data_IF_795173902296
#
_entry.id   IF_795173902296
#
_cell.length_a   1.000
_cell.length_b   1.000
_cell.length_c   1.000
_cell.angle_alpha   90.00
_cell.angle_beta   90.00
_cell.angle_gamma   90.00
#
_symmetry.space_group_name_H-M   'P 1'
#
loop_
_entity.id
_entity.type
_entity.pdbx_description
1 polymer ?
#
# COMPACT_ATOMS: atom_id res chain seq x y z
N UNK A 1 43.54 -5.22 -7.01
CA UNK A 1 42.94 -4.65 -7.95
C UNK A 1 41.15 -5.49 -7.31
N UNK A 2 41.40 -6.89 -7.76
CA UNK A 2 39.73 -7.45 -7.73
C UNK A 2 39.02 -7.54 -6.50
N UNK A 3 39.57 -7.54 -5.11
CA UNK A 3 38.89 -7.53 -3.93
C UNK A 3 38.57 -6.31 -3.60
N UNK A 4 39.31 -4.98 -4.14
CA UNK A 4 38.52 -4.04 -4.15
C UNK A 4 37.63 -3.14 -4.75
N UNK A 5 37.66 -3.52 -6.10
CA UNK A 5 36.70 -3.44 -7.19
C UNK A 5 35.57 -4.30 -7.17
N UNK A 6 35.30 -5.32 -5.88
CA UNK A 6 33.76 -5.99 -5.81
C UNK A 6 33.19 -5.24 -4.83
N UNK A 7 33.45 -4.99 -3.73
CA UNK A 7 33.31 -3.88 -2.54
C UNK A 7 32.57 -2.44 -3.59
N UNK A 8 33.34 -2.24 -4.30
CA UNK A 8 32.68 -0.91 -5.09
C UNK A 8 31.34 -0.95 -5.75
N UNK A 9 31.41 -1.85 -6.37
CA UNK A 9 29.82 -3.15 -7.32
C UNK A 9 29.01 -3.34 -6.63
N UNK A 10 29.27 -3.77 -5.46
CA UNK A 10 28.34 -4.35 -4.61
C UNK A 10 27.50 -2.93 -4.07
N UNK A 11 28.24 -2.01 -3.68
CA UNK A 11 27.63 -0.92 -2.90
C UNK A 11 27.04 0.14 -3.95
N UNK A 12 27.10 -0.55 -5.51
CA UNK A 12 26.62 0.22 -6.43
C UNK A 12 24.80 -0.67 -6.65
N UNK A 13 24.65 -1.74 -6.57
CA UNK A 13 24.01 -2.25 -5.92
C UNK A 13 23.05 -2.68 -5.03
N UNK A 14 23.48 -2.13 -4.12
CA UNK A 14 22.89 -2.09 -2.54
C UNK A 14 22.28 -0.22 -2.97
N UNK A 15 22.84 0.63 -4.02
CA UNK A 15 22.34 1.75 -4.02
C UNK A 15 20.95 1.36 -4.63
N UNK A 16 20.79 0.96 -5.76
CA UNK A 16 20.31 0.06 -6.92
C UNK A 16 18.92 -0.19 -6.11
N UNK A 17 19.19 -1.57 -4.99
CA UNK A 17 18.15 -1.92 -4.25
C UNK A 17 17.12 -1.06 -3.54
N UNK A 18 18.40 -0.45 -2.67
CA UNK A 18 17.16 0.77 -2.49
C UNK A 18 16.53 1.79 -2.90
N UNK A 19 16.90 2.19 -4.09
CA UNK A 19 15.99 3.04 -5.34
C UNK A 19 14.64 1.89 -5.79
N UNK A 20 14.84 0.90 -5.59
CA UNK A 20 13.91 -0.02 -6.28
C UNK A 20 12.50 -0.40 -4.56
N UNK A 21 12.96 -0.26 -3.90
CA UNK A 21 12.39 -0.30 -2.75
C UNK A 21 11.28 0.61 -2.35
N UNK A 22 11.74 1.77 -2.65
CA UNK A 22 11.09 2.86 -1.68
C UNK A 22 10.37 3.61 -2.55
N UNK A 23 10.09 3.16 -4.19
CA UNK A 23 8.80 3.69 -4.72
C UNK A 23 7.36 2.82 -4.74
N UNK A 24 8.04 1.29 -4.00
CA UNK A 24 6.57 0.81 -3.88
C UNK A 24 5.90 1.06 -2.65
N UNK A 25 6.69 1.86 -1.65
CA UNK A 25 6.19 2.01 -0.14
C UNK A 25 5.13 3.54 -0.50
N UNK A 26 5.41 4.13 -1.70
CA UNK A 26 4.94 5.27 -2.06
C UNK A 26 3.40 5.06 -2.82
N UNK A 27 3.80 3.51 -3.39
CA UNK A 27 2.97 2.91 -4.25
C UNK A 27 1.86 2.54 -3.28
N UNK A 28 1.85 1.99 -2.08
CA UNK A 28 1.21 1.46 -1.69
C UNK A 28 0.61 2.63 -0.18
N UNK A 29 1.28 3.42 -0.23
CA UNK A 29 0.09 4.70 0.37
C UNK A 29 -0.61 5.24 -0.59
N UNK A 30 0.09 5.31 -1.99
CA UNK A 30 -1.17 5.64 -2.80
C UNK A 30 -2.35 5.37 -3.01
N UNK A 31 -2.20 3.38 -2.74
CA UNK A 31 -3.35 2.66 -3.09
C UNK A 31 -4.47 2.81 -1.88
N UNK A 32 -3.49 3.01 -0.87
CA UNK A 32 -4.55 3.12 0.15
C UNK A 32 -5.34 4.53 0.46
N UNK A 33 -5.08 5.53 -0.09
CA UNK A 33 -5.58 6.91 -0.14
C UNK A 33 -6.82 6.49 -1.50
N UNK A 34 -6.13 5.88 -1.99
CA UNK A 34 -7.68 5.39 -3.36
C UNK A 34 -8.61 4.53 -2.63
N UNK A 35 -8.06 3.84 -2.08
CA UNK A 35 -9.29 2.60 -1.57
C UNK A 35 -10.25 3.53 -0.51
N UNK A 36 -9.62 4.36 0.37
CA UNK A 36 -10.00 5.28 1.58
C UNK A 36 -10.99 6.31 0.38
N UNK A 37 -11.05 7.31 -0.59
CA UNK A 37 -11.48 8.01 -1.57
C UNK A 37 -12.78 7.05 -2.11
N UNK A 38 -12.72 5.93 -2.51
CA UNK A 38 -13.99 4.95 -2.96
C UNK A 38 -14.68 4.62 -1.93
N UNK A 39 -14.38 4.27 -0.58
CA UNK A 39 -15.05 4.20 0.44
C UNK A 39 -15.77 5.66 0.97
N UNK A 40 -14.75 6.63 1.09
CA UNK A 40 -15.92 7.92 1.26
C UNK A 40 -16.81 8.48 0.31
N UNK A 41 -16.86 8.30 -1.10
CA UNK A 41 -17.88 8.50 -1.80
C UNK A 41 -18.98 7.24 -1.57
N UNK A 42 -18.81 5.74 -1.24
CA UNK A 42 -19.65 5.06 -1.09
C UNK A 42 -20.61 5.77 0.21
N UNK A 43 -19.87 5.88 1.22
CA UNK A 43 -20.76 6.55 2.71
C UNK A 43 -21.51 8.05 2.21
N UNK A 44 -21.01 9.13 1.12
CA UNK A 44 -21.63 10.03 0.81
C UNK A 44 -22.88 9.62 0.03
N UNK A 45 -22.65 8.80 -0.84
CA UNK A 45 -24.06 8.03 -1.47
C UNK A 45 -24.99 7.10 -0.57
N UNK A 46 -24.70 6.61 0.63
CA UNK A 46 -25.52 6.06 1.69
C UNK A 46 -26.18 7.09 2.20
N UNK A 47 -25.62 8.56 2.44
CA UNK A 47 -26.45 9.67 3.47
C UNK A 47 -27.38 10.27 2.46
N UNK A 48 -26.85 10.06 1.37
CA UNK A 48 -27.79 10.95 0.23
C UNK A 48 -29.21 10.23 0.11
N UNK A 49 -28.84 8.97 0.10
CA UNK A 49 -29.96 7.94 -0.22
C UNK A 49 -30.63 7.50 1.03
N UNK A 50 -30.24 7.88 2.02
CA UNK A 50 -30.83 8.02 3.43
C UNK A 50 -31.44 9.49 3.95
N UNK A 51 -30.92 10.62 3.15
CA UNK A 51 -31.80 11.69 3.52
C UNK A 51 -32.85 11.95 2.33
N UNK A 52 -32.89 11.01 0.84
CA UNK A 52 -34.10 11.04 -0.01
C UNK A 52 -35.03 10.20 0.86
N UNK A 53 -34.66 9.18 1.70
CA UNK A 53 -35.54 8.56 2.04
C UNK A 53 -36.53 9.27 3.01
N UNK A 54 -35.84 9.83 3.71
CA UNK A 54 -36.56 10.81 5.09
C UNK A 54 -37.50 12.05 4.72
N UNK A 55 -37.16 12.57 3.29
CA UNK A 55 -37.46 13.52 2.10
C UNK A 55 -38.94 12.87 2.03
N UNK A 56 -38.96 11.85 1.33
CA UNK A 56 -40.13 10.99 1.04
C UNK A 56 -40.74 10.87 1.89
N UNK A 57 -40.41 10.14 3.36
CA UNK A 57 -41.59 9.74 4.21
C UNK A 57 -41.99 11.02 4.96
N UNK A 58 -41.77 12.06 5.05
CA UNK A 58 -41.80 13.78 5.55
C UNK A 58 -43.46 13.78 4.48
N UNK A 59 -42.97 13.37 2.83
CA UNK A 59 -43.81 14.07 2.18
C UNK A 59 -45.39 12.89 2.21
N UNK A 60 -45.09 11.71 2.62
CA UNK A 60 -46.55 10.63 2.99
C UNK A 60 -46.66 10.98 4.31
N UNK A 61 -46.03 11.79 5.29
CA UNK A 61 -47.21 11.88 6.67
C UNK A 61 -47.80 13.33 5.81
N UNK A 62 -47.63 14.17 5.27
CA UNK A 62 -48.29 15.53 4.80
C UNK A 62 -49.38 15.12 4.06
N UNK A 63 -49.15 14.36 2.92
CA UNK A 63 -50.78 13.75 2.74
C UNK A 63 -51.44 12.59 3.61
N UNK A 64 -50.79 11.89 4.55
CA UNK A 64 -51.26 11.46 5.32
C UNK A 64 -52.31 12.41 6.61
N UNK A 65 -51.30 13.54 6.84
CA UNK A 65 -52.15 14.10 7.58
C UNK A 65 -53.06 15.08 7.04
N UNK A 66 -53.29 15.30 5.93
CA UNK A 66 -54.27 16.11 5.12
C UNK A 66 -55.36 15.28 4.57
N UNK A 67 -55.26 13.78 4.84
CA UNK A 67 -56.32 12.89 4.70
C UNK A 67 -56.77 12.76 6.24
N UNK A 68 -55.93 12.48 7.19
CA UNK A 68 -56.83 12.90 8.82
C UNK A 68 -57.52 13.88 8.89
N UNK A 69 -57.09 15.28 7.99
CA UNK A 69 -58.04 16.46 8.36
C UNK A 69 -59.04 16.46 7.85
N UNK A 70 -59.53 15.89 6.47
CA UNK A 70 -60.33 16.10 5.28
C UNK A 70 -61.23 14.97 6.17
N UNK A 71 -60.93 13.44 6.95
CA UNK A 71 -61.68 12.51 7.12
C UNK A 71 -62.56 13.31 8.15
N UNK A 72 -61.57 13.85 9.45
CA UNK A 72 -62.43 14.40 10.39
C UNK A 72 -63.53 15.64 9.89
N UNK A 73 -63.36 16.08 8.91
CA UNK A 73 -64.31 17.37 8.30
C UNK A 73 -65.62 16.85 7.91
N UNK A 74 -65.60 15.92 7.05
CA UNK A 74 -66.09 14.32 6.88
C UNK A 74 -67.07 13.64 8.01
N UNK A 75 -66.52 13.59 8.96
CA UNK A 75 -66.93 12.76 10.52
C UNK A 75 -68.31 13.81 11.16
N UNK A 76 -67.69 15.10 10.99
CA UNK A 76 -68.69 15.96 11.65
C UNK A 76 -70.28 16.06 10.82
N UNK A 77 -70.15 15.72 9.69
CA UNK A 77 -71.29 15.42 8.75
C UNK A 77 -72.27 14.49 8.78
N UNK A 78 -71.79 13.70 9.20
CA UNK A 78 -72.03 12.43 8.85
C UNK A 78 -73.32 11.60 10.21
N UNK A 79 -74.59 11.04 8.89
CA UNK A 79 -75.38 10.89 10.16
C UNK A 79 -75.70 9.44 10.00
N UNK A 80 -75.06 8.73 9.40
CA UNK A 80 -74.88 7.08 9.86
C UNK A 80 -74.19 6.47 10.32
N UNK A 81 -74.10 5.57 11.07
CA UNK A 81 -73.43 4.99 12.46
C UNK A 81 -72.33 4.25 11.64
N UNK A 82 -72.62 3.33 10.32
CA UNK A 82 -71.83 2.81 9.32
C UNK A 82 -70.67 3.39 8.70
N UNK A 83 -71.11 4.28 8.17
CA UNK A 83 -70.12 5.55 7.84
C UNK A 83 -69.34 6.25 8.81
N UNK A 84 -69.40 6.63 9.86
CA UNK A 84 -68.85 7.02 11.21
C UNK A 84 -67.42 5.98 11.52
N UNK A 85 -68.24 4.51 11.56
CA UNK A 85 -67.51 3.40 11.72
C UNK A 85 -66.45 3.38 10.61
N UNK A 86 -66.48 3.37 9.31
CA UNK A 86 -65.61 3.91 8.43
C UNK A 86 -64.64 4.59 8.22
N UNK A 87 -65.29 5.90 8.87
CA UNK A 87 -64.43 6.75 8.63
C UNK A 87 -63.54 7.44 10.12
N UNK A 88 -64.29 6.22 11.08
CA UNK A 88 -63.14 6.46 12.33
C UNK A 88 -61.68 5.65 12.00
N UNK A 89 -62.21 4.38 11.22
CA UNK A 89 -61.06 3.33 10.92
C UNK A 89 -59.66 3.86 9.70
N UNK A 90 -60.73 5.15 9.06
CA UNK A 90 -59.60 5.41 7.90
C UNK A 90 -58.94 6.04 9.03
N UNK A 91 -59.02 7.13 9.68
CA UNK A 91 -58.44 8.16 10.29
C UNK A 91 -57.52 7.61 11.67
N UNK A 92 -58.26 6.66 12.20
CA UNK A 92 -57.04 6.01 12.92
C UNK A 92 -56.04 5.34 12.07
N UNK A 93 -56.26 4.64 10.97
CA UNK A 93 -55.63 4.02 9.94
C UNK A 93 -54.21 4.92 9.52
N UNK A 94 -54.60 6.09 9.22
CA UNK A 94 -53.44 7.51 8.36
C UNK A 94 -52.94 8.14 9.83
N UNK A 95 -53.42 7.99 10.42
CA UNK A 95 -52.77 7.95 12.19
C UNK A 95 -51.13 6.83 12.17
N UNK A 96 -51.85 6.01 12.11
CA UNK A 96 -50.78 4.87 12.12
C UNK A 96 -49.41 4.71 11.50
N UNK A 97 -49.86 5.00 10.41
CA UNK A 97 -49.22 5.22 8.91
C UNK A 97 -48.20 6.41 9.52
N UNK A 98 -48.82 7.23 10.18
CA UNK A 98 -47.98 8.71 10.35
C UNK A 98 -46.73 8.14 11.81
N UNK A 99 -47.04 7.04 12.88
CA UNK A 99 -46.47 7.28 13.23
C UNK A 99 -45.07 6.26 12.99
N UNK A 100 -45.69 5.03 11.79
CA UNK A 100 -44.81 4.24 11.38
C UNK A 100 -43.75 5.48 10.47
N UNK A 101 -44.18 6.17 9.86
CA UNK A 101 -43.30 7.05 9.17
C UNK A 101 -42.57 7.96 9.74
N UNK A 102 -43.13 8.45 11.24
CA UNK A 102 -41.97 9.18 11.85
C UNK A 102 -41.15 7.87 12.66
N UNK A 103 -41.31 6.73 12.84
CA UNK A 103 -40.12 6.15 13.46
C UNK A 103 -39.27 5.44 12.05
N UNK A 104 -39.81 5.34 11.15
CA UNK A 104 -38.61 5.16 9.89
C UNK A 104 -37.82 6.24 9.49
N UNK A 105 -38.32 7.33 9.67
CA UNK A 105 -37.61 8.71 9.75
C UNK A 105 -36.24 8.62 11.20
N UNK A 106 -36.72 8.48 12.25
CA UNK A 106 -35.59 8.69 13.22
C UNK A 106 -34.74 7.07 13.01
N UNK A 107 -34.87 6.13 12.56
CA UNK A 107 -34.01 5.24 12.11
C UNK A 107 -33.36 5.67 10.90
N UNK A 108 -33.43 6.34 10.10
CA UNK A 108 -32.78 6.80 8.71
C UNK A 108 -32.03 7.80 9.74
N UNK A 109 -32.74 8.87 10.13
CA UNK A 109 -31.54 9.88 10.90
C UNK A 109 -30.56 9.08 11.70
N UNK A 110 -30.76 8.37 12.38
CA UNK A 110 -29.49 7.76 13.46
C UNK A 110 -28.47 7.11 12.54
N UNK A 111 -29.05 6.44 11.47
CA UNK A 111 -28.06 6.06 10.27
C UNK A 111 -27.46 7.04 9.67
N UNK A 112 -27.98 8.25 9.26
CA UNK A 112 -27.32 9.38 8.71
C UNK A 112 -25.84 10.13 10.32
N UNK A 113 -26.70 9.92 11.13
CA UNK A 113 -25.04 10.80 12.06
C UNK A 113 -24.33 9.37 11.68
N UNK A 114 -24.67 8.22 12.16
CA UNK A 114 -23.19 7.12 12.13
C UNK A 114 -22.49 7.59 10.95
N UNK A 115 -23.34 6.94 9.66
CA UNK A 115 -22.37 7.41 8.52
C UNK A 115 -21.87 8.67 8.06
N UNK A 116 -22.44 9.82 8.87
CA UNK A 116 -21.52 10.87 9.18
C UNK A 116 -20.29 11.13 10.10
N UNK A 117 -20.30 10.24 10.75
CA UNK A 117 -19.22 10.48 11.72
C UNK A 117 -18.21 9.27 10.68
N UNK A 118 -18.69 8.02 10.44
CA UNK A 118 -17.56 7.28 9.75
C UNK A 118 -17.34 8.32 8.68
N UNK A 119 -18.06 9.16 7.69
CA UNK A 119 -17.51 9.94 6.76
C UNK A 119 -15.92 10.90 7.64
N UNK A 120 -16.75 11.47 8.79
CA UNK A 120 -15.69 12.24 9.24
C UNK A 120 -14.21 11.47 9.65
N UNK A 121 -14.74 10.40 9.99
CA UNK A 121 -13.12 9.03 10.08
C UNK A 121 -12.07 9.14 9.31
N UNK A 122 -12.83 8.65 8.38
CA UNK A 122 -12.00 8.51 7.17
C UNK A 122 -11.70 9.90 6.29
N UNK A 123 -12.43 11.15 6.38
CA UNK A 123 -11.95 12.36 5.95
C UNK A 123 -10.45 12.40 6.75
N UNK A 124 -10.54 12.39 7.42
CA UNK A 124 -9.21 12.55 8.60
C UNK A 124 -8.50 11.50 8.66
N UNK A 125 -8.55 10.30 7.91
CA UNK A 125 -7.25 8.97 7.83
C UNK A 125 -6.66 9.83 6.15
N UNK A 126 -7.30 10.42 5.15
CA UNK A 126 -6.92 10.76 4.14
C UNK A 126 -6.30 11.60 4.39
N UNK A 127 -6.47 12.54 5.01
CA UNK A 127 -5.28 13.79 5.41
C UNK A 127 -4.50 12.95 5.97
N UNK A 128 -4.01 12.43 6.91
CA UNK A 128 -3.03 11.87 7.88
C UNK A 128 -1.95 11.21 6.80
N UNK A 129 -2.86 10.56 5.75
CA UNK A 129 -2.17 9.19 4.79
C UNK A 129 -1.73 10.02 3.30
N UNK A 130 -2.20 11.42 2.82
CA UNK A 130 -1.25 12.17 2.36
C UNK A 130 -0.42 13.09 2.81
N UNK A 131 -0.04 13.32 4.09
CA UNK A 131 1.20 13.98 5.08
C UNK A 131 1.59 13.14 4.72
N UNK A 132 1.91 11.67 5.41
CA UNK A 132 2.36 10.89 5.22
C UNK A 132 3.38 10.41 3.59
N UNK A 133 2.52 10.40 2.65
CA UNK A 133 2.49 10.77 1.34
C UNK A 133 3.63 11.49 0.93
N UNK A 134 3.87 12.81 1.37
CA UNK A 134 4.10 13.76 1.17
C UNK A 134 5.94 13.99 1.30
N UNK A 135 5.94 13.42 2.97
CA UNK A 135 7.02 13.34 3.09
C UNK A 135 7.89 12.22 2.38
N UNK A 136 6.94 11.22 2.39
CA UNK A 136 7.80 9.94 1.60
C UNK A 136 8.25 10.22 0.43
N UNK A 137 7.48 10.74 -0.25
CA UNK A 137 7.95 11.61 -1.94
C UNK A 137 8.89 12.38 -1.63
N UNK A 138 9.31 13.01 -0.77
CA UNK A 138 10.18 13.98 -0.43
C UNK A 138 11.47 13.33 0.18
N UNK A 139 11.16 12.35 1.12
CA UNK A 139 12.49 11.46 1.39
C UNK A 139 12.93 10.62 0.02
N UNK A 140 12.07 10.22 -0.65
CA UNK A 140 12.38 9.32 -2.40
C UNK A 140 12.90 10.36 -2.92
N UNK A 141 12.92 11.57 -3.23
CA UNK A 141 13.73 12.52 -4.18
C UNK A 141 14.69 13.13 -3.62
N UNK A 142 14.95 12.79 -2.70
CA UNK A 142 16.81 13.33 -1.35
C UNK A 142 17.47 11.88 -1.71
N UNK A 143 16.93 10.97 -1.08
CA UNK A 143 17.28 9.79 -1.74
C UNK A 143 17.81 9.42 -2.98
N UNK A 144 17.14 9.76 -3.73
CA UNK A 144 17.25 9.35 -5.12
C UNK A 144 18.48 10.22 -5.98
N UNK A 145 18.44 11.68 -5.14
CA UNK A 145 19.67 12.49 -5.88
C UNK A 145 20.93 11.82 -5.12
N UNK A 146 20.85 11.88 -3.98
CA UNK A 146 22.14 11.67 -3.20
C UNK A 146 22.73 9.87 -3.51
N UNK A 147 21.65 9.38 -3.70
CA UNK A 147 22.23 7.88 -4.22
C UNK A 147 22.72 8.06 -6.08
N UNK A 148 22.02 8.96 -6.64
CA UNK A 148 22.77 8.55 -7.94
C UNK A 148 23.96 9.65 -7.89
N UNK A 149 24.07 10.30 -6.80
CA UNK A 149 25.36 11.11 -6.93
C UNK A 149 26.46 10.35 -6.46
N UNK A 150 26.58 9.73 -5.78
CA UNK A 150 27.17 8.78 -5.11
C UNK A 150 27.53 7.14 -6.18
N UNK A 151 26.95 7.06 -6.82
CA UNK A 151 26.57 6.09 -7.52
C UNK A 151 27.54 6.44 -8.95
N UNK A 152 27.45 7.47 -9.49
CA UNK A 152 28.12 7.89 -10.37
C UNK A 152 29.99 8.25 -10.48
N UNK A 153 29.95 8.57 -8.20
CA UNK A 153 31.30 8.34 -8.28
C UNK A 153 32.14 6.88 -7.57
N UNK A 154 31.15 5.91 -7.91
CA UNK A 154 31.75 4.79 -7.30
C UNK A 154 31.59 4.12 -9.01
N UNK A 155 31.00 4.53 -10.11
CA UNK A 155 31.07 4.41 -11.69
C UNK A 155 32.32 4.87 -12.07
N UNK A 156 32.74 6.29 -11.78
CA UNK A 156 34.18 6.29 -11.88
C UNK A 156 35.20 5.21 -11.31
N UNK A 157 35.17 5.06 -10.13
CA UNK A 157 35.93 4.38 -9.63
C UNK A 157 36.28 3.13 -10.17
N UNK A 158 35.13 1.99 -10.29
CA UNK A 158 34.71 1.21 -11.16
C UNK A 158 35.87 1.46 -12.53
N UNK A 159 35.48 2.19 -13.26
CA UNK A 159 36.20 2.44 -14.87
C UNK A 159 37.66 2.60 -14.69
N UNK A 160 38.30 2.98 -13.22
CA UNK A 160 39.66 3.69 -12.84
C UNK A 160 40.06 2.13 -12.58
N UNK A 161 39.44 1.20 -11.60
CA UNK A 161 39.80 0.18 -11.21
C UNK A 161 39.91 -0.66 -12.29
N UNK A 162 38.96 -1.18 -13.59
CA UNK A 162 38.79 -1.76 -14.29
C UNK A 162 40.08 -1.71 -15.64
N UNK A 163 40.39 -0.56 -15.51
CA UNK A 163 41.78 -0.10 -16.65
C UNK A 163 42.92 -0.29 -15.96
N UNK A 164 43.04 -1.09 -14.37
CA UNK A 164 44.50 -1.87 -13.59
C UNK A 164 44.18 -3.31 -13.93
N UNK A 165 42.92 -4.16 -14.39
CA UNK A 165 42.66 -5.54 -14.43
C UNK A 165 42.60 -6.05 -15.83
N UNK A 166 43.78 -6.97 -16.32
CA UNK A 166 43.63 -7.71 -17.33
C UNK A 166 42.49 -7.68 -17.99
N UNK A 167 41.88 -8.07 -19.23
CA UNK A 167 40.59 -7.76 -19.74
C UNK A 167 40.12 -9.41 -19.60
N UNK A 168 41.38 -10.29 -19.67
CA UNK A 168 40.55 -11.92 -19.60
C UNK A 168 40.04 -12.20 -17.97
N UNK A 169 40.54 -11.66 -17.15
CA UNK A 169 40.44 -11.73 -15.86
C UNK A 169 38.69 -10.82 -15.42
N UNK A 170 38.56 -9.84 -16.20
CA UNK A 170 37.80 -8.75 -15.86
C UNK A 170 36.08 -9.63 -16.49
N UNK A 171 36.36 -10.00 -17.78
CA UNK A 171 35.52 -10.40 -18.48
C UNK A 171 34.76 -12.05 -17.32
N UNK A 172 35.69 -12.78 -17.59
CA UNK A 172 36.02 -14.12 -16.17
C UNK A 172 35.33 -13.86 -15.35
N UNK A 173 35.65 -12.59 -14.20
CA UNK A 173 34.72 -12.14 -12.78
C UNK A 173 33.25 -11.75 -13.95
N UNK A 174 32.60 -10.36 -14.31
CA UNK A 174 32.22 -10.45 -14.96
C UNK A 174 30.75 -11.41 -15.09
N UNK A 175 31.32 -12.67 -16.11
CA UNK A 175 30.49 -13.69 -15.91
C UNK A 175 29.95 -14.45 -15.26
N UNK A 176 30.94 -14.59 -13.97
CA UNK A 176 31.09 -15.17 -12.88
C UNK A 176 29.58 -14.36 -11.70
N UNK A 177 30.02 -13.25 -11.66
CA UNK A 177 29.14 -12.28 -10.51
C UNK A 177 27.62 -12.23 -11.29
N UNK A 178 27.88 -12.04 -12.48
CA UNK A 178 25.91 -12.22 -13.15
C UNK A 178 25.47 -13.59 -12.90
N UNK A 179 26.15 -14.69 -13.06
CA UNK A 179 25.60 -15.73 -12.31
C UNK A 179 25.20 -16.22 -11.20
N UNK A 180 26.06 -15.27 -10.10
CA UNK A 180 25.93 -15.44 -8.57
C UNK A 180 25.07 -14.93 -7.89
N UNK A 181 23.62 -15.53 -7.07
CA UNK A 181 22.37 -15.04 -6.63
C UNK A 181 22.97 -13.99 -5.91
N UNK A 182 23.89 -13.80 -5.50
CA UNK A 182 24.26 -12.56 -4.41
C UNK A 182 24.99 -12.15 -4.77
N UNK A 183 25.30 -11.94 -6.33
CA UNK A 183 26.25 -10.83 -7.34
C UNK A 183 27.48 -10.71 -6.69
N UNK A 184 28.55 -12.10 -6.28
CA UNK A 184 29.45 -11.62 -5.38
C UNK A 184 30.60 -12.57 -6.36
N UNK A 185 31.41 -12.25 -7.35
CA UNK A 185 32.23 -13.03 -8.11
C UNK A 185 33.80 -13.65 -7.25
N UNK A 186 33.61 -12.97 -6.30
CA UNK A 186 35.07 -12.71 -5.06
C UNK A 186 34.78 -13.75 -3.74
N UNK A 187 35.19 -14.32 -3.76
CA UNK A 187 34.48 -15.09 -1.80
C UNK A 187 35.62 -15.43 -1.02
N UNK A 188 35.67 -14.92 0.44
CA UNK A 188 36.67 -15.57 1.39
C UNK A 188 36.47 -16.95 1.32
N UNK A 189 37.58 -17.19 2.45
CA UNK A 189 37.32 -19.29 3.03
C UNK A 189 37.01 -18.98 4.28
N UNK A 190 35.72 -19.55 4.60
CA UNK A 190 35.03 -19.26 5.66
C UNK A 190 35.12 -20.58 6.23
N UNK A 191 35.36 -21.20 7.33
CA UNK A 191 35.44 -22.45 8.03
C UNK A 191 35.75 -23.54 7.03
N UNK A 192 37.28 -23.28 6.44
CA UNK A 192 37.36 -24.88 5.26
C UNK A 192 36.83 -24.45 4.30
N UNK A 193 35.58 -24.01 4.28
CA UNK A 193 34.69 -23.40 2.91
C UNK A 193 34.73 -22.83 2.04
N UNK A 194 34.40 -22.33 0.83
CA UNK A 194 34.01 -22.01 -0.05
C UNK A 194 32.88 -20.42 0.37
N UNK A 195 33.28 -19.45 0.53
CA UNK A 195 32.22 -18.68 1.40
C UNK A 195 30.96 -18.23 0.32
N UNK A 196 31.16 -18.63 -0.79
CA UNK A 196 29.61 -18.42 -1.82
C UNK A 196 29.06 -19.48 -2.05
N UNK A 197 29.33 -20.97 -1.81
CA UNK A 197 28.80 -21.94 -2.02
C UNK A 197 28.69 -23.13 -1.18
N UNK A 198 29.52 -22.63 0.17
CA UNK A 198 29.83 -23.66 1.71
C UNK A 198 30.20 -24.98 1.19
N UNK A 199 30.69 -25.38 0.13
CA UNK A 199 31.29 -26.28 -0.56
C UNK A 199 32.73 -26.69 0.44
N UNK A 200 33.22 -27.49 1.13
CA UNK A 200 34.81 -27.77 1.53
C UNK A 200 35.46 -27.64 0.22
N UNK A 201 36.59 -27.00 0.76
CA UNK A 201 38.17 -26.91 0.34
C UNK A 201 39.18 -27.63 0.76
N UNK A 202 39.69 -28.54 -0.32
CA UNK A 202 40.77 -29.37 0.17
C UNK A 202 41.76 -28.64 0.91
N UNK A 203 42.24 -29.42 1.85
CA UNK A 203 43.73 -28.85 2.41
C UNK A 203 44.85 -28.04 1.82
N UNK A 204 44.74 -28.93 0.75
CA UNK A 204 46.02 -28.40 -0.27
C UNK A 204 45.70 -27.44 -0.90
N UNK A 205 44.23 -26.96 -1.64
CA UNK A 205 43.60 -25.71 -2.02
C UNK A 205 44.01 -24.65 -1.29
N UNK A 206 43.58 -24.86 -0.06
CA UNK A 206 43.28 -24.12 1.12
C UNK A 206 44.84 -23.28 1.29
N UNK A 207 46.22 -24.18 1.33
CA UNK A 207 47.35 -23.87 1.35
C UNK A 207 47.99 -22.70 -0.44
N UNK A 208 47.74 -23.27 -1.62
CA UNK A 208 47.52 -22.77 -2.88
C UNK A 208 46.93 -21.76 -2.78
N UNK A 209 45.51 -21.26 -1.45
CA UNK A 209 45.13 -20.18 -1.63
C UNK A 209 45.91 -18.80 -1.03
N UNK A 210 46.51 -18.98 0.34
CA UNK A 210 46.95 -18.78 1.39
C UNK A 210 48.40 -18.39 0.67
N UNK A 211 48.98 -18.98 -0.41
CA UNK A 211 50.28 -18.33 -0.88
C UNK A 211 50.01 -17.40 -1.88
N UNK A 212 49.29 -16.87 -2.35
CA UNK A 212 48.69 -15.93 -3.09
C UNK A 212 49.57 -15.85 -4.73
N UNK A 213 50.05 -17.48 -4.75
CA UNK A 213 50.72 -17.21 -6.36
C UNK A 213 50.22 -17.07 -7.22
N UNK A 214 48.90 -17.82 -7.13
CA UNK A 214 47.80 -17.62 -8.49
C UNK A 214 46.27 -17.64 -8.27
N UNK A 215 45.16 -17.10 -9.02
CA UNK A 215 44.21 -17.11 -8.76
C UNK A 215 43.34 -18.31 -9.19
N UNK A 216 42.57 -18.83 -7.71
CA UNK A 216 41.98 -20.20 -7.00
C UNK A 216 41.09 -19.54 -7.68
N UNK A 217 39.95 -20.84 -8.17
CA UNK A 217 38.46 -20.74 -8.41
C UNK A 217 37.73 -21.87 -7.51
N UNK A 218 36.45 -21.84 -7.51
CA UNK A 218 36.16 -22.88 -6.53
C UNK A 218 35.72 -23.99 -7.89
N UNK A 219 35.67 -25.19 -7.33
CA UNK A 219 35.23 -26.26 -8.72
C UNK A 219 33.93 -26.51 -8.42
N UNK A 220 33.00 -25.86 -7.86
CA UNK A 220 31.80 -26.39 -7.29
C UNK A 220 30.59 -25.08 -8.24
N UNK A 221 31.09 -23.67 -7.44
CA UNK A 221 30.81 -22.73 -7.79
C UNK A 221 31.27 -21.12 -9.13
N UNK A 222 32.27 -21.86 -9.29
CA UNK A 222 33.49 -20.81 -10.28
C UNK A 222 34.00 -19.65 -9.66
N UNK A 223 33.05 -19.34 -8.54
CA UNK A 223 33.87 -17.97 -7.76
C UNK A 223 35.22 -18.12 -7.47
N UNK A 224 35.56 -16.70 -7.57
CA UNK A 224 37.21 -16.53 -7.08
C UNK A 224 37.51 -16.68 -5.88
N UNK A 225 38.16 -17.26 -5.24
CA UNK A 225 38.40 -17.82 -3.29
C UNK A 225 40.07 -16.85 -3.69
N UNK A 226 40.01 -15.92 -1.96
CA UNK A 226 41.14 -15.30 -1.73
C UNK A 226 41.21 -15.47 -0.18
N UNK A 227 42.12 -15.65 0.29
CA UNK A 227 42.22 -15.88 1.80
C UNK A 227 42.10 -14.47 2.56
N UNK A 228 40.88 -14.71 3.85
CA UNK A 228 40.86 -13.72 4.73
C UNK A 228 42.12 -12.80 5.07
N UNK A 229 42.58 -11.74 4.47
CA UNK A 229 44.08 -11.19 5.88
C UNK A 229 43.71 -11.52 7.00
#
# INVERSE_FOLDING_TARGET
ALPIWQPTLSAIDEKKALRGELPLEVQDLEDEIEGLTIRIDKIKREIDEFQKAVSQKKAEINEAQASVERYKEQLNDVKNNREYDTLSKEIEFQTLEIELCNKKIREAQTRIEEKTNELHENEEAIKDRQSDLDIKKSELDEIMEETRAEEEKLKEKVTELEAKIEPRLLTSFKRIRKNARNGLGIVYVQRDACGGCFNKIPPQRQLDIKMHKKIIVCEYCGRIIVDPE
#
